data_IF_454396235187
#
_entry.id   IF_454396235187
#
_cell.length_a   1.000
_cell.length_b   1.000
_cell.length_c   1.000
_cell.angle_alpha   90.00
_cell.angle_beta   90.00
_cell.angle_gamma   90.00
#
_symmetry.space_group_name_H-M   'P 1'
#
loop_
_entity.id
_entity.type
_entity.pdbx_description
1 polymer ?
#
# COMPACT_ATOMS: atom_id res chain seq x y z
N UNK A 1 8.35 -6.76 -6.52
CA UNK A 1 7.98 -5.80 -6.89
C UNK A 1 6.52 -5.56 -6.30
N UNK A 2 5.34 -4.81 -6.36
CA UNK A 2 4.12 -4.51 -5.22
C UNK A 2 3.22 -4.25 -6.17
N UNK A 3 3.45 -3.29 -7.49
CA UNK A 3 2.74 -2.87 -8.57
C UNK A 3 3.53 -3.57 -9.97
N UNK A 4 2.91 -3.68 -11.00
CA UNK A 4 0.70 -3.67 -11.05
C UNK A 4 0.37 -4.84 -10.91
N UNK A 5 0.73 -5.95 -9.98
CA UNK A 5 0.75 -7.59 -10.38
C UNK A 5 -0.96 -7.27 -9.21
N UNK A 6 -1.61 -6.56 -8.86
CA UNK A 6 -2.89 -5.97 -8.53
C UNK A 6 -3.75 -5.66 -9.98
N UNK A 7 -3.17 -5.36 -10.85
CA UNK A 7 -4.32 -4.27 -12.17
C UNK A 7 -5.41 -6.00 -12.47
N UNK A 8 -6.25 -5.20 -12.59
CA UNK A 8 -7.45 -6.06 -13.11
C UNK A 8 -7.17 -7.01 -14.65
N UNK A 9 -6.18 -6.26 -15.31
CA UNK A 9 -5.38 -7.15 -16.57
C UNK A 9 -4.87 -8.48 -15.93
N UNK A 10 -3.88 -8.27 -14.98
CA UNK A 10 -3.44 -9.42 -14.19
C UNK A 10 -4.35 -10.24 -13.28
N UNK A 11 -5.31 -9.81 -12.64
CA UNK A 11 -6.47 -10.34 -12.01
C UNK A 11 -7.18 -11.76 -13.10
N UNK A 12 -7.28 -10.47 -13.68
CA UNK A 12 -8.59 -11.51 -15.12
C UNK A 12 -7.56 -12.71 -15.89
N UNK A 13 -6.40 -12.41 -15.15
CA UNK A 13 -5.04 -13.82 -16.53
C UNK A 13 -4.80 -14.84 -15.14
N UNK A 14 -4.78 -14.40 -14.25
CA UNK A 14 -4.46 -15.39 -12.98
C UNK A 14 -5.59 -15.92 -12.50
N UNK A 15 -7.33 -15.38 -12.77
CA UNK A 15 -8.45 -16.04 -12.45
C UNK A 15 -9.09 -15.39 -13.85
N UNK A 16 -9.00 -16.21 -14.55
CA UNK A 16 -10.10 -16.35 -16.19
C UNK A 16 -11.32 -16.68 -16.11
N UNK A 17 -11.33 -17.64 -15.12
CA UNK A 17 -12.73 -17.91 -14.57
C UNK A 17 -13.43 -17.22 -13.65
N UNK A 18 -12.79 -15.87 -13.12
CA UNK A 18 -13.51 -14.58 -12.85
C UNK A 18 -13.76 -15.35 -11.01
N UNK A 19 -12.87 -16.25 -10.99
CA UNK A 19 -12.48 -16.51 -9.19
C UNK A 19 -12.22 -15.64 -8.16
N UNK A 20 -12.89 -14.94 -7.48
CA UNK A 20 -12.67 -13.53 -6.42
C UNK A 20 -11.63 -13.98 -5.50
N UNK A 21 -12.08 -15.47 -4.74
CA UNK A 21 -10.24 -15.75 -3.76
C UNK A 21 -9.17 -15.89 -4.75
N UNK A 22 -9.17 -16.14 -5.68
CA UNK A 22 -7.82 -16.64 -6.47
C UNK A 22 -7.26 -14.85 -6.52
N UNK A 23 -7.82 -14.06 -6.55
CA UNK A 23 -7.41 -12.78 -7.05
C UNK A 23 -7.34 -12.34 -6.05
N UNK A 24 -8.01 -12.22 -5.16
CA UNK A 24 -8.06 -11.71 -3.27
C UNK A 24 -6.50 -12.70 -2.76
N UNK A 25 -6.22 -13.89 -2.94
CA UNK A 25 -5.23 -14.65 -2.41
C UNK A 25 -4.04 -13.85 -3.17
N UNK A 26 -3.93 -13.85 -4.58
CA UNK A 26 -2.77 -13.47 -5.34
C UNK A 26 -2.27 -11.45 -4.88
N UNK A 27 -3.70 -11.29 -4.51
CA UNK A 27 -3.79 -10.19 -4.26
C UNK A 27 -2.88 -9.57 -2.57
N UNK A 28 -3.16 -10.85 -1.75
CA UNK A 28 -2.90 -10.46 -0.19
C UNK A 28 -1.05 -11.15 -0.36
N UNK A 29 -0.75 -12.16 -0.99
CA UNK A 29 0.28 -12.31 -1.57
C UNK A 29 1.50 -11.54 -1.80
N UNK A 30 1.45 -10.67 -3.23
CA UNK A 30 2.28 -9.54 -3.22
C UNK A 30 1.98 -8.20 -2.82
N UNK A 31 0.96 -8.23 -2.03
CA UNK A 31 1.43 -6.51 -1.08
C UNK A 31 1.70 -6.88 0.08
N UNK A 32 1.73 -8.26 1.12
CA UNK A 32 2.30 -8.25 2.23
C UNK A 32 3.47 -8.49 2.00
N UNK A 33 4.01 -9.63 0.98
CA UNK A 33 5.49 -9.67 0.65
C UNK A 33 6.27 -8.41 0.38
N UNK A 34 5.88 -7.21 -0.54
CA UNK A 34 6.17 -5.74 -0.41
C UNK A 34 6.40 -5.22 0.48
N UNK A 35 4.80 -5.06 1.37
CA UNK A 35 4.78 -4.84 2.70
C UNK A 35 6.35 -4.87 3.65
N UNK A 36 6.65 -6.39 3.89
CA UNK A 36 7.53 -6.46 4.46
C UNK A 36 8.90 -6.12 4.01
N UNK A 37 9.31 -6.35 2.85
CA UNK A 37 10.55 -5.60 2.57
C UNK A 37 10.55 -3.90 2.69
N UNK A 38 9.65 -3.57 2.42
CA UNK A 38 9.45 -2.09 2.48
C UNK A 38 9.31 -1.32 4.11
N UNK A 39 8.62 -2.76 5.23
CA UNK A 39 8.97 -2.15 6.62
C UNK A 39 10.20 -2.09 6.78
N UNK A 40 11.09 -3.34 6.32
CA UNK A 40 12.29 -3.43 6.52
C UNK A 40 13.40 -2.32 6.25
N UNK A 41 12.74 -1.71 4.80
CA UNK A 41 13.74 -0.91 4.15
C UNK A 41 13.36 0.48 4.78
N UNK A 42 12.36 0.88 5.16
CA UNK A 42 11.82 2.18 5.93
C UNK A 42 12.12 2.63 7.85
N UNK A 43 12.25 0.99 8.31
CA UNK A 43 12.94 1.14 9.87
C UNK A 43 14.12 1.92 9.84
N UNK A 44 14.91 1.78 9.49
CA UNK A 44 16.05 2.71 9.88
C UNK A 44 16.20 4.33 9.32
N UNK A 45 15.33 4.61 8.30
CA UNK A 45 15.33 5.95 7.63
C UNK A 45 13.71 6.73 7.14
N UNK A 46 13.03 6.17 8.11
CA UNK A 46 11.80 6.78 8.25
C UNK A 46 11.40 7.83 10.01
N UNK A 47 10.62 8.55 9.76
CA UNK A 47 10.35 9.66 10.92
C UNK A 47 9.11 10.39 10.86
N UNK A 48 8.95 11.38 10.87
CA UNK A 48 7.26 11.39 10.27
C UNK A 48 6.71 10.54 9.12
N UNK A 49 7.63 10.69 8.17
CA UNK A 49 7.07 10.52 6.29
C UNK A 49 8.19 9.24 6.12
N UNK A 50 7.91 8.59 4.99
CA UNK A 50 8.64 7.81 4.69
C UNK A 50 10.25 8.31 4.34
N UNK A 51 11.05 9.39 4.79
CA UNK A 51 12.19 9.22 5.18
C UNK A 51 12.27 10.86 5.84
N UNK A 52 12.75 10.68 7.13
CA UNK A 52 12.44 11.56 7.81
C UNK A 52 11.44 12.42 8.22
N UNK A 53 11.20 14.10 8.17
CA UNK A 53 10.53 14.36 8.50
C UNK A 53 9.57 15.06 7.39
N UNK A 54 10.46 15.23 6.47
CA UNK A 54 9.61 15.84 4.99
C UNK A 54 8.81 14.59 3.97
N UNK A 55 7.83 15.20 3.21
CA UNK A 55 7.41 14.66 2.57
C UNK A 55 7.56 14.37 1.50
N UNK A 56 8.24 13.24 0.36
CA UNK A 56 9.16 13.34 -0.44
C UNK A 56 8.46 12.41 -1.74
N UNK A 57 8.61 11.60 -2.64
CA UNK A 57 8.20 11.57 -3.87
C UNK A 57 7.67 9.95 -3.24
N UNK A 58 8.77 9.50 -2.10
CA UNK A 58 8.21 7.90 -0.99
C UNK A 58 6.78 7.70 -0.81
N UNK A 59 6.47 9.42 -0.55
CA UNK A 59 5.08 9.16 0.41
C UNK A 59 4.18 9.22 -0.36
N UNK A 60 3.60 10.27 -1.70
CA UNK A 60 2.93 10.06 -2.75
C UNK A 60 2.28 8.81 -3.31
N UNK A 61 3.72 7.97 -3.62
CA UNK A 61 3.66 6.92 -4.24
C UNK A 61 3.10 5.52 -2.87
N UNK A 62 3.64 5.73 -1.59
CA UNK A 62 3.25 5.30 -0.64
C UNK A 62 1.73 5.06 0.26
N UNK A 63 0.77 6.11 -0.03
CA UNK A 63 -0.31 6.52 0.07
C UNK A 63 -1.06 5.88 -0.60
N UNK A 64 -1.13 5.42 -1.97
CA UNK A 64 -1.58 4.98 -2.82
C UNK A 64 -1.65 3.53 -2.95
N UNK A 65 -0.68 3.03 -2.62
CA UNK A 65 -0.05 1.42 -1.94
C UNK A 65 -0.75 1.51 -1.26
N UNK A 66 -0.35 1.99 -0.04
CA UNK A 66 -1.86 1.62 1.57
C UNK A 66 -3.24 1.53 1.21
N UNK A 67 -3.21 2.13 0.32
CA UNK A 67 -4.78 2.30 0.15
C UNK A 67 -5.36 0.80 -0.73
N UNK A 68 -4.38 1.00 -2.03
CA UNK A 68 -4.46 -0.74 -2.81
C UNK A 68 -4.66 -1.96 -1.56
N UNK A 69 -3.52 -1.64 -0.47
CA UNK A 69 -3.68 -2.58 0.42
C UNK A 69 -5.14 -2.78 1.11
N UNK A 70 -5.60 -1.36 1.79
CA UNK A 70 -6.88 -1.85 2.48
C UNK A 70 -7.75 -2.00 1.77
N UNK A 71 -7.63 -1.63 0.51
CA UNK A 71 -9.13 -2.06 -0.87
C UNK A 71 -9.03 -3.66 -0.48
N UNK A 72 -7.65 -4.33 -1.01
CA UNK A 72 -8.18 -6.15 -0.89
C UNK A 72 -7.54 -6.38 0.90
N UNK A 73 -7.87 -5.58 1.71
CA UNK A 73 -8.33 -6.25 3.20
C UNK A 73 -7.37 -6.91 3.79
N UNK A 74 -6.06 -6.31 3.06
CA UNK A 74 -4.73 -6.79 4.06
C UNK A 74 -3.94 -6.73 5.52
N UNK A 75 -4.02 -7.63 5.84
CA UNK A 75 -3.36 -7.53 7.39
C UNK A 75 -1.90 -6.32 7.79
N UNK A 76 -2.40 -5.23 7.84
CA UNK A 76 -1.22 -4.27 7.85
C UNK A 76 -0.91 -4.06 9.59
N UNK A 77 -1.42 -5.36 10.39
CA UNK A 77 -0.80 -5.16 12.04
C UNK A 77 0.66 -5.21 11.97
N UNK A 78 1.28 -6.05 10.98
CA UNK A 78 2.28 -7.16 10.75
C UNK A 78 3.78 -5.63 10.63
N UNK A 79 2.96 -4.67 10.28
CA UNK A 79 4.09 -3.08 9.61
C UNK A 79 4.03 -2.32 10.50
N UNK A 80 4.34 -1.78 11.45
CA UNK A 80 4.03 -0.95 12.26
C UNK A 80 4.50 0.38 11.86
N UNK A 81 5.97 0.26 11.16
CA UNK A 81 6.06 1.65 10.51
C UNK A 81 5.58 1.89 9.80
N UNK A 82 5.49 1.56 8.68
CA UNK A 82 4.38 2.07 7.20
C UNK A 82 3.36 1.91 8.16
N UNK A 83 2.75 1.57 8.82
CA UNK A 83 1.22 2.01 9.50
C UNK A 83 1.50 3.44 10.01
N UNK A 84 2.68 3.79 10.70
CA UNK A 84 2.98 4.77 11.81
C UNK A 84 2.94 6.21 10.13
N UNK A 85 3.54 5.78 9.17
CA UNK A 85 3.95 7.12 7.94
C UNK A 85 2.66 6.83 7.07
N UNK A 86 1.79 5.91 7.09
CA UNK A 86 0.23 6.01 6.87
C UNK A 86 -0.30 7.40 7.05
N UNK A 87 -0.42 6.54 8.20
CA UNK A 87 -1.15 7.42 9.59
C UNK A 87 -0.80 8.94 9.73
N UNK A 88 0.47 9.24 9.25
CA UNK A 88 0.93 10.45 9.55
C UNK A 88 0.82 11.42 8.48
N UNK A 89 1.01 10.69 7.41
CA UNK A 89 0.22 11.01 6.01
C UNK A 89 -1.44 11.77 5.65
N UNK A 90 -2.10 10.86 6.61
CA UNK A 90 -3.50 10.83 6.21
C UNK A 90 -4.14 12.05 7.20
N UNK A 91 -3.43 12.80 8.15
CA UNK A 91 -3.36 13.67 8.54
C UNK A 91 -3.44 15.45 8.29
N UNK A 92 -2.41 14.81 6.69
CA UNK A 92 -1.73 15.57 5.49
C UNK A 92 -3.04 16.21 5.29
N UNK A 93 -3.44 17.48 5.08
CA UNK A 93 -4.83 18.29 3.72
C UNK A 93 -4.56 18.10 2.36
N UNK A 94 -3.72 18.50 2.16
CA UNK A 94 -3.45 17.57 0.48
C UNK A 94 -3.58 16.41 0.16
N UNK A 95 -3.04 15.17 1.27
CA UNK A 95 -3.70 13.64 1.17
C UNK A 95 -4.95 13.27 1.29
N UNK A 96 -5.49 14.30 2.13
CA UNK A 96 -6.96 13.94 2.57
C UNK A 96 -8.12 14.49 0.91
N UNK A 97 -7.86 15.43 0.47
CA UNK A 97 -8.51 15.69 -0.61
C UNK A 97 -8.12 15.03 -1.52
N UNK A 98 -7.21 14.27 -2.12
CA UNK A 98 -6.29 13.32 -3.16
C UNK A 98 -7.25 11.76 -2.87
N UNK A 99 -7.64 11.29 -1.56
CA UNK A 99 -8.43 10.10 -1.26
C UNK A 99 -9.15 10.02 -2.32
N UNK A 100 -9.13 8.22 -2.71
CA UNK A 100 -9.68 7.57 -3.41
C UNK A 100 -11.15 7.69 -3.28
N UNK A 101 -11.86 8.17 -2.11
CA UNK A 101 -13.22 8.25 -2.06
C UNK A 101 -14.02 9.74 -2.67
N UNK A 102 -13.16 10.94 -2.60
CA UNK A 102 -13.50 12.19 -2.96
C UNK A 102 -13.05 12.48 -4.51
N UNK A 103 -12.92 11.50 -5.41
CA UNK A 103 -12.43 11.57 -6.54
C UNK A 103 -13.66 11.01 -7.66
#
# INVERSE_FOLDING_TARGET
GIQPLQNNAVLAYIAPDGDAKKKVDWAHHFISKGFEELEQFLKPVSGKYCFGNQITLADIVFIAQYYNAMRFKVDTSKFPTITKVFNNLENVEEFKSTHPDTQ
#
